data_IF_120236802808
#
_entry.id   IF_120236802808
#
_cell.length_a   1.000
_cell.length_b   1.000
_cell.length_c   1.000
_cell.angle_alpha   90.00
_cell.angle_beta   90.00
_cell.angle_gamma   90.00
#
_symmetry.space_group_name_H-M   'P 1'
#
loop_
_entity.id
_entity.type
_entity.pdbx_description
1 polymer ?
#
# COMPACT_ATOMS: atom_id res chain seq x y z
N UNK A 1 -43.13 -5.24 -79.08
CA UNK A 1 -41.65 -4.73 -80.24
C UNK A 1 -40.85 -3.16 -79.48
N UNK A 2 -39.30 -3.64 -79.24
CA UNK A 2 -38.76 -2.83 -78.72
C UNK A 2 -38.86 -1.25 -79.15
N UNK A 3 -38.48 -0.20 -78.42
CA UNK A 3 -37.41 0.74 -78.14
C UNK A 3 -38.14 2.18 -77.99
N UNK A 4 -37.57 3.19 -77.14
CA UNK A 4 -37.27 4.07 -77.46
C UNK A 4 -36.34 4.37 -76.20
N UNK A 5 -34.97 4.86 -76.52
CA UNK A 5 -34.25 5.92 -77.22
C UNK A 5 -34.25 7.66 -76.10
N UNK A 6 -33.02 7.49 -75.60
CA UNK A 6 -32.35 8.78 -75.26
C UNK A 6 -32.86 9.59 -74.06
N UNK A 7 -31.63 10.47 -74.20
CA UNK A 7 -31.96 11.84 -73.33
C UNK A 7 -30.62 11.25 -71.65
N UNK A 8 -29.50 11.80 -71.35
CA UNK A 8 -28.57 12.56 -71.32
C UNK A 8 -28.43 12.81 -69.93
N UNK A 9 -26.87 12.72 -69.99
CA UNK A 9 -26.91 13.14 -68.16
C UNK A 9 -26.82 14.78 -68.53
N UNK A 10 -27.24 16.05 -67.79
CA UNK A 10 -26.76 17.38 -66.96
C UNK A 10 -26.45 17.08 -66.08
N UNK A 11 -25.70 16.94 -65.49
CA UNK A 11 -24.97 17.29 -63.56
C UNK A 11 -25.51 18.72 -63.66
N UNK A 12 -26.04 19.08 -62.59
CA UNK A 12 -26.32 20.39 -62.07
C UNK A 12 -26.64 20.57 -60.87
N UNK A 13 -25.80 20.72 -59.76
CA UNK A 13 -25.37 20.83 -58.55
C UNK A 13 -26.64 21.60 -57.64
N UNK A 14 -27.42 20.84 -56.91
CA UNK A 14 -28.57 21.30 -55.94
C UNK A 14 -27.47 20.88 -54.65
N UNK A 15 -26.41 21.50 -54.33
CA UNK A 15 -25.81 21.47 -52.64
C UNK A 15 -26.94 21.54 -51.85
N UNK A 16 -27.03 20.70 -51.33
CA UNK A 16 -27.71 20.43 -50.00
C UNK A 16 -27.08 20.29 -49.22
N UNK A 17 -26.39 21.66 -48.67
CA UNK A 17 -25.83 21.42 -47.42
C UNK A 17 -26.92 21.16 -46.07
N UNK A 18 -27.41 19.83 -46.46
CA UNK A 18 -28.04 18.86 -45.15
C UNK A 18 -26.79 18.70 -44.58
N UNK A 19 -26.31 19.67 -44.03
CA UNK A 19 -24.94 18.98 -43.12
C UNK A 19 -25.37 17.55 -42.03
N UNK A 20 -24.74 16.66 -42.43
CA UNK A 20 -25.18 15.48 -41.48
C UNK A 20 -24.68 15.95 -40.21
N UNK A 21 -25.52 16.58 -39.53
CA UNK A 21 -25.14 15.97 -37.96
C UNK A 21 -25.10 14.41 -37.92
N UNK A 22 -23.56 13.82 -38.35
CA UNK A 22 -23.77 11.93 -37.90
C UNK A 22 -23.46 12.37 -36.40
N UNK A 23 -23.96 10.94 -36.14
CA UNK A 23 -23.95 10.93 -34.71
C UNK A 23 -22.15 11.12 -34.29
N UNK A 24 -22.24 12.28 -33.57
CA UNK A 24 -20.89 12.22 -32.85
C UNK A 24 -20.96 11.19 -31.29
N UNK A 25 -20.59 10.39 -31.66
CA UNK A 25 -20.02 8.85 -30.87
C UNK A 25 -18.60 9.79 -30.34
N UNK A 26 -19.12 11.23 -29.57
CA UNK A 26 -18.21 11.48 -28.42
C UNK A 26 -18.46 10.19 -27.68
N UNK A 27 -18.33 8.93 -27.65
CA UNK A 27 -18.01 8.10 -25.99
C UNK A 27 -16.68 8.99 -25.64
N UNK A 28 -17.38 10.00 -24.51
CA UNK A 28 -16.88 10.51 -23.50
C UNK A 28 -15.79 9.87 -23.20
N UNK A 29 -14.84 10.03 -23.02
CA UNK A 29 -13.44 9.45 -22.50
C UNK A 29 -13.45 9.74 -20.94
N UNK A 30 -14.24 8.80 -20.26
CA UNK A 30 -14.78 8.93 -18.72
C UNK A 30 -13.59 7.66 -17.79
N UNK A 31 -11.75 7.70 -18.14
CA UNK A 31 -11.09 7.67 -17.60
C UNK A 31 -11.28 8.27 -16.70
N UNK A 32 -11.26 7.41 -16.09
CA UNK A 32 -11.00 7.64 -14.02
C UNK A 32 -9.66 7.39 -13.30
N UNK A 33 -9.28 8.61 -12.61
CA UNK A 33 -7.93 8.05 -11.74
C UNK A 33 -7.87 7.75 -10.53
N UNK A 34 -7.45 6.90 -10.13
CA UNK A 34 -7.02 6.50 -8.85
C UNK A 34 -5.88 7.18 -8.43
N UNK A 35 -5.34 7.36 -6.81
CA UNK A 35 -4.15 7.98 -6.26
C UNK A 35 -3.48 7.56 -5.28
N UNK A 36 -2.72 6.60 -5.19
CA UNK A 36 -2.46 5.65 -3.93
C UNK A 36 -1.54 5.23 -3.97
N UNK A 37 -1.00 3.96 -2.61
CA UNK A 37 -0.04 3.24 -3.08
C UNK A 37 0.03 1.87 -3.29
N UNK A 38 0.79 1.49 -4.15
CA UNK A 38 0.75 -0.23 -4.66
C UNK A 38 0.47 -1.11 -3.23
N UNK A 39 -0.53 -1.81 -2.91
CA UNK A 39 -0.01 -2.86 -2.07
C UNK A 39 -0.22 -4.39 -2.34
N UNK A 40 -0.34 -4.90 -3.46
CA UNK A 40 -0.12 -5.70 -4.16
C UNK A 40 -0.48 -5.73 -5.90
N UNK A 41 0.91 -6.82 -6.70
CA UNK A 41 0.79 -5.96 -7.90
C UNK A 41 1.22 -7.77 -8.49
N UNK A 42 0.32 -8.44 -9.51
CA UNK A 42 0.56 -9.60 -10.34
C UNK A 42 0.74 -9.27 -11.64
N UNK A 43 0.60 -10.38 -12.54
CA UNK A 43 1.07 -10.32 -14.14
C UNK A 43 -0.57 -9.42 -14.68
N UNK A 44 -1.46 -9.52 -13.83
CA UNK A 44 -2.80 -9.21 -14.40
C UNK A 44 -3.63 -8.18 -13.41
N UNK A 45 -3.44 -8.12 -12.21
CA UNK A 45 -3.98 -7.41 -11.26
C UNK A 45 -2.80 -6.42 -10.75
N UNK A 46 -3.31 -5.22 -10.03
CA UNK A 46 -2.87 -4.78 -9.42
C UNK A 46 -3.73 -3.54 -8.21
N UNK A 47 -3.47 -3.45 -6.75
CA UNK A 47 -4.15 -3.45 -5.88
C UNK A 47 -3.91 -1.79 -5.57
N UNK A 48 -4.28 -1.13 -5.38
CA UNK A 48 -4.02 0.56 -5.00
C UNK A 48 -4.62 0.70 -3.42
N UNK A 49 -4.41 0.98 -2.56
CA UNK A 49 -4.69 1.63 -1.33
C UNK A 49 -4.55 3.31 -1.58
N UNK A 50 -6.12 3.63 -1.67
CA UNK A 50 -6.07 5.16 -2.13
C UNK A 50 -6.24 5.96 -0.57
N UNK A 51 -5.85 7.18 -0.65
CA UNK A 51 -6.03 8.44 0.45
C UNK A 51 -6.73 8.05 1.47
N UNK A 52 -8.17 7.54 1.54
CA UNK A 52 -9.06 6.98 1.99
C UNK A 52 -9.35 5.84 2.37
N UNK A 53 -7.78 5.01 2.46
CA UNK A 53 -7.56 3.70 3.00
C UNK A 53 -8.34 2.21 2.05
N UNK A 54 -9.32 3.00 1.38
CA UNK A 54 -9.83 1.45 0.12
C UNK A 54 -9.02 1.25 -0.72
N UNK A 55 -8.78 -0.05 -0.56
CA UNK A 55 -8.07 -0.58 -1.62
C UNK A 55 -9.05 -1.17 -3.05
N UNK A 56 -8.63 -0.37 -3.81
CA UNK A 56 -9.00 -0.66 -5.40
C UNK A 56 -8.03 -1.75 -6.01
N UNK A 57 -9.11 -2.64 -6.76
CA UNK A 57 -8.32 -3.43 -7.80
C UNK A 57 -8.52 -3.08 -9.48
N UNK A 58 -7.77 -3.22 -9.74
CA UNK A 58 -7.10 -2.64 -11.27
C UNK A 58 -6.88 -3.55 -12.25
N UNK A 59 -7.65 -4.30 -13.04
CA UNK A 59 -7.14 -5.52 -13.86
C UNK A 59 -6.32 -4.45 -14.71
N UNK A 60 -4.76 -5.02 -14.89
CA UNK A 60 -3.64 -5.08 -15.81
C UNK A 60 -4.16 -5.60 -17.26
N UNK A 61 -3.55 -5.23 -18.66
CA UNK A 61 -3.62 -6.09 -19.77
C UNK A 61 -2.32 -5.66 -20.23
N UNK A 62 -2.14 -6.21 -21.84
CA UNK A 62 -1.15 -6.04 -22.33
C UNK A 62 -1.29 -4.47 -23.31
N UNK A 63 -2.11 -3.46 -23.50
CA UNK A 63 -2.44 -2.51 -23.42
C UNK A 63 -2.34 -1.19 -22.39
N UNK A 64 -2.44 -1.66 -20.93
CA UNK A 64 -1.74 -0.89 -19.87
C UNK A 64 -0.10 -0.18 -20.05
N UNK A 65 -0.24 0.67 -20.02
CA UNK A 65 1.27 1.87 -20.41
C UNK A 65 1.50 1.65 -18.86
N UNK A 66 3.27 2.14 -18.98
CA UNK A 66 3.82 2.12 -17.53
C UNK A 66 4.40 3.58 -17.37
N UNK A 67 4.70 4.29 -16.20
CA UNK A 67 5.74 5.35 -16.74
C UNK A 67 6.06 5.58 -15.22
N UNK A 68 7.08 6.43 -15.30
CA UNK A 68 7.97 7.02 -13.94
C UNK A 68 8.15 8.33 -13.66
N UNK A 69 7.44 9.34 -13.68
CA UNK A 69 7.60 10.77 -13.78
C UNK A 69 7.12 11.01 -15.36
N UNK A 70 8.11 11.34 -15.55
CA UNK A 70 7.79 11.60 -17.55
C UNK A 70 8.32 10.83 -18.10
N UNK A 71 9.02 9.57 -17.85
CA UNK A 71 9.88 8.59 -18.50
C UNK A 71 9.11 7.41 -18.54
N UNK A 72 9.38 6.83 -19.60
CA UNK A 72 8.34 5.38 -19.33
C UNK A 72 9.01 4.16 -18.51
N UNK A 73 8.31 3.46 -18.21
CA UNK A 73 8.70 1.96 -17.28
C UNK A 73 7.94 0.80 -17.81
N UNK A 74 8.74 0.00 -17.07
CA UNK A 74 7.75 -1.44 -17.19
C UNK A 74 6.84 -2.09 -15.98
N UNK A 75 6.15 -2.90 -16.67
CA UNK A 75 5.59 -3.42 -15.11
C UNK A 75 6.34 -3.98 -14.54
N UNK A 76 7.75 -4.33 -13.87
CA UNK A 76 8.45 -4.94 -13.55
C UNK A 76 8.65 -3.78 -12.45
N UNK A 77 8.55 -2.32 -12.70
CA UNK A 77 8.98 -0.96 -12.02
C UNK A 77 8.06 -1.12 -11.00
N UNK A 78 6.68 -1.35 -11.25
CA UNK A 78 5.61 -1.66 -10.33
C UNK A 78 5.60 -2.49 -9.00
N UNK A 79 6.14 -2.01 -8.23
CA UNK A 79 6.37 -2.74 -6.63
C UNK A 79 5.54 -2.08 -5.49
N UNK A 80 5.37 -3.28 -4.64
CA UNK A 80 4.63 -3.10 -3.38
C UNK A 80 4.95 -1.73 -2.45
N UNK A 81 4.35 -0.58 -2.13
CA UNK A 81 5.31 0.62 -1.82
C UNK A 81 5.26 1.54 -2.04
N UNK A 82 4.71 1.21 -3.75
CA UNK A 82 5.43 2.43 -4.63
C UNK A 82 4.22 3.41 -4.48
N UNK A 83 4.65 4.68 -4.90
CA UNK A 83 3.16 5.87 -4.67
C UNK A 83 3.28 5.59 -6.44
N UNK A 84 1.48 5.74 -6.66
CA UNK A 84 1.78 5.64 -8.35
C UNK A 84 -0.10 6.15 -8.47
N UNK A 85 -0.12 6.74 -9.79
CA UNK A 85 -1.63 6.99 -10.28
C UNK A 85 -1.88 6.18 -11.17
N UNK A 86 -3.40 5.70 -10.85
CA UNK A 86 -3.49 4.38 -11.84
C UNK A 86 -4.59 5.31 -12.78
N UNK A 87 -4.93 5.34 -14.00
CA UNK A 87 -5.68 5.95 -15.14
C UNK A 87 -6.43 4.69 -15.45
N UNK A 88 -7.94 4.33 -15.55
CA UNK A 88 -8.72 3.66 -15.45
C UNK A 88 -10.10 3.69 -16.55
N UNK A 89 -10.16 2.62 -16.76
CA UNK A 89 -11.85 2.80 -17.05
C UNK A 89 -12.92 1.83 -16.52
N UNK A 90 -14.37 1.53 -16.89
CA UNK A 90 -14.84 0.80 -15.79
C UNK A 90 -15.56 -0.07 -16.91
N UNK A 91 -15.28 -1.15 -17.06
CA UNK A 91 -15.71 -2.21 -18.16
C UNK A 91 -16.00 -3.09 -17.48
N UNK A 92 -17.33 -3.79 -17.83
CA UNK A 92 -18.21 -4.87 -17.26
C UNK A 92 -18.49 -4.95 -15.33
N UNK A 93 -18.41 -3.80 -15.14
CA UNK A 93 -17.86 -3.66 -13.65
C UNK A 93 -16.86 -4.01 -12.66
N UNK A 94 -15.39 -4.01 -13.96
CA UNK A 94 -14.32 -4.46 -13.43
C UNK A 94 -13.46 -2.67 -13.79
N UNK A 95 -12.46 -2.24 -13.16
CA UNK A 95 -11.79 -1.15 -13.28
C UNK A 95 -10.69 -1.88 -14.34
N UNK A 96 -10.14 -1.48 -15.79
CA UNK A 96 -8.97 -1.74 -16.19
C UNK A 96 -8.37 -0.49 -16.74
N UNK A 97 -6.72 -0.70 -16.31
CA UNK A 97 -5.65 0.19 -16.20
C UNK A 97 -5.28 0.53 -17.34
N UNK A 98 -5.38 1.76 -17.85
CA UNK A 98 -4.83 2.61 -19.17
C UNK A 98 -3.59 2.69 -19.07
N UNK A 99 -3.13 3.76 -18.08
CA UNK A 99 -1.59 4.05 -17.34
C UNK A 99 -1.24 3.71 -16.14
N UNK A 100 -0.28 3.34 -15.57
CA UNK A 100 0.01 3.26 -14.20
C UNK A 100 1.21 4.53 -13.93
N UNK A 101 1.37 5.57 -13.64
CA UNK A 101 2.33 6.52 -13.56
C UNK A 101 2.91 6.39 -11.90
N UNK A 102 3.76 5.85 -11.77
CA UNK A 102 4.75 5.56 -10.70
C UNK A 102 5.47 7.19 -10.15
N UNK A 103 5.50 7.20 -9.04
CA UNK A 103 6.50 8.48 -8.77
C UNK A 103 7.86 8.55 -8.95
N UNK A 104 8.44 9.57 -9.47
CA UNK A 104 9.98 9.93 -9.92
C UNK A 104 10.93 9.68 -8.71
N UNK A 105 10.47 10.18 -7.95
CA UNK A 105 11.84 10.61 -6.53
C UNK A 105 11.19 8.68 -5.31
N UNK A 106 12.11 7.95 -5.64
CA UNK A 106 12.60 7.59 -4.34
C UNK A 106 13.28 7.77 -3.46
N UNK A 107 12.85 8.75 -1.98
CA UNK A 107 13.60 9.79 -1.76
C UNK A 107 13.08 9.70 -0.08
N UNK A 108 13.71 9.25 1.22
CA UNK A 108 13.45 9.61 2.51
C UNK A 108 13.35 11.45 2.95
N UNK A 109 12.66 11.29 3.66
CA UNK A 109 13.00 12.91 4.49
C UNK A 109 11.81 13.82 4.41
N UNK A 110 11.74 14.67 4.85
CA UNK A 110 12.18 15.21 6.44
C UNK A 110 11.18 15.84 7.33
N UNK A 111 11.75 16.64 8.56
CA UNK A 111 10.88 16.86 9.39
C UNK A 111 10.52 18.46 9.59
N UNK A 112 9.38 18.74 10.84
CA UNK A 112 9.38 20.21 11.02
C UNK A 112 7.87 20.76 10.36
N UNK A 113 7.07 20.76 11.30
CA UNK A 113 7.04 21.74 13.03
C UNK A 113 5.81 21.61 13.43
N UNK A 114 5.71 21.87 14.84
CA UNK A 114 6.45 21.92 15.88
C UNK A 114 6.20 22.70 17.31
N UNK A 115 5.71 22.07 18.09
CA UNK A 115 5.16 22.27 19.32
C UNK A 115 5.75 21.91 20.83
N UNK A 116 5.92 22.81 22.18
CA UNK A 116 6.83 22.89 22.90
C UNK A 116 6.10 21.76 23.60
N UNK A 117 6.69 20.80 24.46
CA UNK A 117 6.75 20.20 25.75
C UNK A 117 8.27 20.18 26.19
N UNK A 118 8.51 20.34 28.28
CA UNK A 118 9.18 20.72 28.54
C UNK A 118 10.00 19.00 28.85
N UNK A 119 11.37 19.25 29.13
CA UNK A 119 12.41 17.96 29.52
C UNK A 119 12.02 16.73 30.76
N UNK A 120 12.77 15.55 30.68
CA UNK A 120 12.38 14.43 31.53
C UNK A 120 13.65 13.46 30.92
N UNK A 121 14.19 13.00 32.34
CA UNK A 121 14.83 13.05 32.32
C UNK A 121 15.85 11.72 31.27
N UNK A 122 17.30 11.43 31.29
CA UNK A 122 17.76 10.21 30.69
C UNK A 122 17.98 9.32 31.40
N UNK A 123 17.28 7.96 31.06
CA UNK A 123 17.91 6.98 31.91
C UNK A 123 19.97 6.83 31.43
N UNK A 124 20.63 6.88 32.36
CA UNK A 124 21.73 6.13 32.40
C UNK A 124 22.12 5.02 32.67
N UNK A 125 22.64 4.23 32.10
CA UNK A 125 23.51 3.03 31.98
C UNK A 125 24.23 2.90 30.43
N UNK A 126 25.65 2.95 30.76
CA UNK A 126 26.49 2.96 29.84
C UNK A 126 27.09 1.19 29.72
N UNK A 127 26.35 0.55 29.74
CA UNK A 127 27.09 -0.65 29.09
C UNK A 127 27.35 -0.75 27.74
N UNK A 128 28.19 -1.15 27.10
CA UNK A 128 28.81 -1.18 25.61
C UNK A 128 27.92 -2.47 24.78
N UNK A 129 27.13 -2.07 24.65
CA UNK A 129 26.57 -3.20 23.56
C UNK A 129 27.64 -3.52 22.47
N UNK A 130 27.73 -4.41 22.51
CA UNK A 130 28.69 -5.36 21.25
C UNK A 130 28.21 -5.14 20.13
N UNK A 131 28.94 -4.98 19.01
CA UNK A 131 28.35 -5.25 17.40
C UNK A 131 27.36 -6.45 17.15
N UNK A 132 27.57 -7.64 18.25
CA UNK A 132 26.65 -8.95 17.26
C UNK A 132 25.59 -8.58 18.06
N UNK A 133 25.27 -7.91 19.33
CA UNK A 133 24.01 -7.58 19.97
C UNK A 133 23.30 -6.16 18.74
N UNK A 134 23.98 -5.63 18.29
CA UNK A 134 23.11 -4.23 17.70
C UNK A 134 22.99 -5.19 16.23
N UNK A 135 23.27 -6.67 15.82
CA UNK A 135 22.55 -7.23 14.71
C UNK A 135 21.31 -8.45 15.10
N UNK A 136 20.95 -8.21 16.74
CA UNK A 136 20.63 -9.49 17.24
C UNK A 136 18.96 -8.83 16.94
N UNK A 137 17.89 -9.99 17.17
CA UNK A 137 16.57 -9.35 17.15
C UNK A 137 16.29 -8.38 19.15
N UNK A 138 15.91 -6.93 18.72
CA UNK A 138 15.78 -6.33 19.67
C UNK A 138 14.37 -6.32 20.29
N UNK A 139 14.33 -6.30 21.69
CA UNK A 139 12.79 -5.97 22.65
C UNK A 139 13.04 -4.75 22.29
N UNK A 140 11.51 -4.39 22.01
CA UNK A 140 10.78 -2.98 21.79
C UNK A 140 9.41 -2.87 22.84
N UNK A 141 9.57 -1.37 22.91
CA UNK A 141 7.87 -0.76 23.62
C UNK A 141 6.80 -0.47 23.10
N UNK A 142 5.66 -1.59 23.47
CA UNK A 142 4.63 -1.99 22.43
C UNK A 142 3.89 -0.19 21.95
N UNK A 143 4.51 0.94 22.77
CA UNK A 143 3.61 2.54 22.33
C UNK A 143 4.71 2.67 20.77
N UNK A 144 5.97 2.45 20.58
CA UNK A 144 6.21 2.68 19.65
C UNK A 144 6.12 1.64 18.37
N UNK A 145 5.00 0.79 18.28
CA UNK A 145 4.44 -0.02 17.33
C UNK A 145 3.32 0.12 16.99
N UNK A 146 2.80 0.35 15.45
CA UNK A 146 1.76 0.00 14.78
C UNK A 146 1.30 -1.20 14.98
N UNK A 147 0.54 -1.99 15.87
CA UNK A 147 0.25 -3.56 15.51
C UNK A 147 -0.73 -3.79 14.69
N UNK A 148 -1.39 -3.16 13.48
CA UNK A 148 -1.92 -3.27 12.32
C UNK A 148 -1.07 -3.43 11.53
N UNK A 149 0.53 -2.71 10.96
CA UNK A 149 1.23 -3.04 10.03
C UNK A 149 2.83 -3.66 10.63
N UNK A 150 2.69 -4.11 11.88
CA UNK A 150 4.15 -4.38 12.30
C UNK A 150 5.09 -4.35 11.95
N UNK A 151 5.23 -2.71 11.66
CA UNK A 151 5.73 -1.57 12.00
C UNK A 151 6.17 -1.01 13.43
N UNK A 152 7.91 -0.98 13.31
CA UNK A 152 8.41 0.40 14.38
C UNK A 152 8.55 1.67 13.82
N UNK A 153 8.15 2.53 15.00
CA UNK A 153 8.28 3.54 14.30
C UNK A 153 9.49 4.71 16.02
N UNK A 154 9.77 5.96 15.52
CA UNK A 154 10.63 6.76 16.57
C UNK A 154 9.60 7.60 18.02
N UNK A 155 8.27 7.53 17.65
CA UNK A 155 7.63 7.99 18.06
C UNK A 155 5.91 7.33 19.03
N UNK A 156 5.96 7.66 20.02
CA UNK A 156 4.23 7.01 20.44
C UNK A 156 3.32 7.08 19.19
N UNK A 157 3.01 6.00 19.26
CA UNK A 157 1.42 5.54 18.26
C UNK A 157 0.28 5.84 19.10
N UNK A 158 -0.86 5.69 18.31
CA UNK A 158 -2.27 5.91 19.04
C UNK A 158 -2.71 4.79 19.72
N UNK A 159 -2.93 5.04 21.28
CA UNK A 159 -3.69 4.07 22.10
C UNK A 159 -4.84 3.56 22.08
N UNK A 160 -5.43 2.37 21.70
CA UNK A 160 -6.82 1.87 21.83
C UNK A 160 -7.16 1.31 22.55
N UNK A 161 -7.85 1.44 23.02
CA UNK A 161 -8.42 0.38 24.33
C UNK A 161 -9.97 -1.04 23.89
N UNK A 162 -9.62 -2.36 24.38
CA UNK A 162 -10.48 -2.83 24.13
C UNK A 162 -10.49 -4.00 24.95
N UNK A 163 -11.34 -3.92 25.69
CA UNK A 163 -11.48 -5.40 26.46
C UNK A 163 -10.50 -5.04 27.96
N UNK A 164 -10.26 -3.98 28.53
CA UNK A 164 -9.20 -3.52 28.93
C UNK A 164 -7.64 -3.80 29.00
N UNK A 165 -7.29 -3.79 27.40
CA UNK A 165 -6.22 -3.85 26.99
C UNK A 165 -5.55 -2.56 25.90
N UNK A 166 -4.49 -2.45 25.74
CA UNK A 166 -4.42 -1.43 25.31
C UNK A 166 -3.06 -2.05 24.01
N UNK A 167 -3.65 -1.49 22.57
CA UNK A 167 -3.14 -2.03 21.36
C UNK A 167 -2.54 -0.39 21.14
N UNK A 168 -1.79 -0.47 19.97
CA UNK A 168 -1.09 0.45 19.46
C UNK A 168 -1.20 0.67 17.99
N UNK A 169 -1.51 1.77 17.24
CA UNK A 169 -2.16 2.07 15.77
C UNK A 169 -1.63 3.77 15.14
N UNK A 170 -0.96 3.70 13.72
CA UNK A 170 0.05 4.31 13.44
C UNK A 170 -0.81 5.65 12.57
N UNK A 171 -2.31 5.21 12.84
CA UNK A 171 -3.27 6.36 12.19
C UNK A 171 -4.66 5.76 12.67
N UNK A 172 -5.83 7.11 12.67
CA UNK A 172 -7.24 6.63 13.08
C UNK A 172 -7.40 5.51 12.05
N UNK A 173 -6.98 4.79 11.16
CA UNK A 173 -7.95 3.88 10.29
C UNK A 173 -7.04 2.58 10.86
N UNK A 174 -5.64 2.77 11.83
CA UNK A 174 -5.33 1.72 12.71
C UNK A 174 -6.29 1.95 13.77
N UNK A 175 -5.81 2.78 14.84
CA UNK A 175 -7.03 2.78 15.78
C UNK A 175 -8.59 1.95 15.48
N UNK A 176 -9.18 2.46 14.05
CA UNK A 176 -10.68 1.85 13.83
C UNK A 176 -10.54 0.35 13.74
N UNK A 177 -9.53 -0.05 13.16
CA UNK A 177 -9.51 -1.55 13.16
C UNK A 177 -9.29 -2.06 14.39
N UNK A 178 -7.58 -1.53 14.95
CA UNK A 178 -8.08 -2.30 16.38
C UNK A 178 -9.03 -1.88 17.16
N UNK A 179 -10.03 -1.19 17.04
CA UNK A 179 -11.22 -1.07 18.07
C UNK A 179 -11.94 -2.73 17.39
N UNK A 180 -12.32 -2.70 16.14
CA UNK A 180 -13.50 -3.18 15.35
C UNK A 180 -12.67 -4.97 15.41
N UNK A 181 -11.94 -5.08 14.55
CA UNK A 181 -11.13 -6.25 14.34
C UNK A 181 -10.19 -7.19 15.44
N UNK A 182 -10.73 -8.34 15.61
CA UNK A 182 -9.99 -9.25 16.59
C UNK A 182 -8.47 -9.92 15.75
N UNK A 183 -9.04 -9.95 14.86
CA UNK A 183 -7.63 -10.40 13.89
C UNK A 183 -7.00 -9.56 14.01
N UNK A 184 -6.83 -7.98 13.41
CA UNK A 184 -5.46 -7.04 13.89
C UNK A 184 -5.12 -7.22 15.31
N UNK A 185 -5.81 -7.93 16.02
CA UNK A 185 -5.41 -7.42 17.79
C UNK A 185 -4.68 -9.08 17.91
N UNK A 186 -4.85 -9.89 16.87
CA UNK A 186 -3.75 -11.48 17.03
C UNK A 186 -2.34 -11.22 16.61
N UNK A 187 -1.36 -12.08 16.76
CA UNK A 187 -0.48 -12.82 16.06
C UNK A 187 0.16 -13.94 16.39
N UNK A 188 0.64 -14.48 15.54
CA UNK A 188 1.13 -15.98 15.76
C UNK A 188 2.82 -15.92 16.29
N UNK A 189 2.83 -16.49 17.62
CA UNK A 189 4.54 -16.59 17.82
C UNK A 189 5.16 -17.68 17.10
N UNK A 190 6.53 -17.41 16.69
CA UNK A 190 7.26 -17.89 15.49
C UNK A 190 8.10 -19.03 16.55
N UNK A 191 8.37 -19.34 17.78
CA UNK A 191 8.80 -20.02 18.27
C UNK A 191 7.45 -21.11 18.56
N UNK A 192 6.63 -20.78 19.15
CA UNK A 192 5.20 -22.04 19.73
C UNK A 192 4.35 -22.13 19.00
N UNK A 193 4.42 -21.26 17.76
CA UNK A 193 3.05 -21.31 16.46
C UNK A 193 1.38 -20.76 17.32
N UNK A 194 1.76 -20.45 18.14
CA UNK A 194 0.26 -20.50 18.89
C UNK A 194 -0.19 -18.46 18.92
N UNK A 195 -0.76 -18.74 18.59
CA UNK A 195 -1.98 -17.26 18.24
C UNK A 195 -1.89 -16.40 19.48
N UNK A 196 -1.46 -15.48 19.65
CA UNK A 196 -0.95 -14.47 20.96
C UNK A 196 -1.97 -13.15 20.79
N UNK A 197 -2.18 -12.37 21.72
CA UNK A 197 -2.97 -11.02 21.74
C UNK A 197 -2.23 -10.21 21.74
N UNK A 198 -2.10 -9.09 21.34
CA UNK A 198 -0.67 -8.03 20.70
C UNK A 198 -0.60 -7.24 21.91
N UNK A 199 -1.50 -6.73 22.59
CA UNK A 199 -1.25 -6.26 23.69
C UNK A 199 -0.32 -6.69 25.37
N UNK A 200 -0.62 -7.88 25.33
CA UNK A 200 0.22 -8.61 26.33
C UNK A 200 1.71 -9.29 25.48
N UNK A 201 1.56 -9.64 24.44
CA UNK A 201 2.75 -9.87 23.59
C UNK A 201 3.95 -9.19 23.85
N UNK A 202 4.84 -9.77 24.23
CA UNK A 202 6.64 -9.29 24.09
C UNK A 202 6.82 -9.26 22.91
N UNK A 203 7.76 -8.09 22.25
CA UNK A 203 7.29 -7.67 21.08
C UNK A 203 9.34 -7.05 20.73
N UNK A 204 9.38 -8.22 19.94
CA UNK A 204 10.53 -7.96 19.20
C UNK A 204 10.94 -7.78 17.54
N UNK A 205 12.09 -6.97 17.68
CA UNK A 205 12.17 -6.58 16.23
C UNK A 205 13.45 -6.92 15.60
N UNK A 206 13.21 -7.89 14.28
CA UNK A 206 14.56 -8.60 13.28
C UNK A 206 15.69 -7.63 13.14
N UNK A 207 16.63 -7.81 13.28
CA UNK A 207 17.81 -7.19 12.21
C UNK A 207 17.14 -6.62 10.68
N UNK A 208 16.48 -7.28 9.47
CA UNK A 208 15.54 -6.47 8.84
C UNK A 208 14.33 -5.68 9.15
N UNK A 209 14.32 -5.07 10.27
CA UNK A 209 13.14 -4.15 10.72
C UNK A 209 11.79 -4.52 10.98
N UNK A 210 11.61 -6.08 10.57
CA UNK A 210 10.18 -6.41 10.96
C UNK A 210 9.74 -6.52 12.22
N UNK A 211 8.53 -6.38 12.82
CA UNK A 211 8.19 -6.54 13.94
C UNK A 211 7.42 -7.91 14.12
N UNK A 212 8.13 -9.13 15.19
CA UNK A 212 7.79 -10.10 15.76
C UNK A 212 7.13 -10.15 17.13
N UNK A 213 6.12 -10.94 17.44
CA UNK A 213 5.12 -11.44 18.59
C UNK A 213 5.52 -12.10 19.21
N UNK A 214 5.57 -11.94 20.39
CA UNK A 214 5.63 -13.79 21.45
C UNK A 214 5.18 -14.09 22.46
N UNK A 215 4.73 -15.27 23.12
CA UNK A 215 4.18 -15.12 24.38
C UNK A 215 4.48 -15.05 25.40
N UNK A 216 5.55 -14.83 25.18
CA UNK A 216 7.09 -14.69 26.30
C UNK A 216 7.99 -14.17 26.26
N UNK A 217 9.08 -13.81 26.80
CA UNK A 217 10.55 -13.47 26.82
C UNK A 217 11.69 -14.55 26.54
N UNK A 218 10.95 -15.69 27.04
CA UNK A 218 11.67 -17.03 27.00
C UNK A 218 11.93 -17.70 25.07
N UNK A 219 10.32 -17.06 24.72
CA UNK A 219 10.30 -17.74 23.19
C UNK A 219 11.13 -16.41 22.79
N UNK A 220 11.02 -14.95 22.93
CA UNK A 220 11.81 -13.91 22.33
C UNK A 220 13.13 -14.33 22.14
N UNK A 221 13.79 -15.23 23.52
CA UNK A 221 15.47 -15.26 23.36
C UNK A 221 15.82 -16.59 23.05
N UNK A 222 14.68 -17.74 22.72
CA UNK A 222 14.97 -18.78 22.00
C UNK A 222 15.19 -17.77 20.15
N UNK A 223 14.36 -17.40 20.02
CA UNK A 223 14.06 -16.94 18.67
C UNK A 223 15.49 -15.85 18.33
N UNK A 224 15.69 -15.24 19.09
CA UNK A 224 16.81 -14.42 19.32
C UNK A 224 18.19 -15.18 19.32
N UNK A 225 18.55 -16.31 19.70
CA UNK A 225 19.64 -17.43 19.88
C UNK A 225 19.35 -18.08 18.73
N UNK A 226 18.40 -18.56 17.81
CA UNK A 226 18.33 -19.14 16.92
C UNK A 226 18.70 -18.38 15.76
N UNK A 227 18.78 -17.25 16.07
CA UNK A 227 19.26 -15.89 14.75
C UNK A 227 20.60 -16.05 15.02
N UNK A 228 21.21 -15.92 16.18
CA UNK A 228 22.90 -15.71 16.16
C UNK A 228 23.74 -17.21 15.70
N UNK A 229 22.70 -18.09 15.21
CA UNK A 229 23.27 -19.41 15.53
C UNK A 229 23.65 -19.90 16.63
N UNK A 230 23.49 -19.49 17.64
CA UNK A 230 24.00 -20.00 19.06
C UNK A 230 22.35 -20.92 19.18
N UNK A 231 22.89 -22.53 19.45
CA UNK A 231 21.56 -23.41 19.69
C UNK A 231 21.39 -23.41 21.42
N UNK A 232 20.69 -22.76 21.45
CA UNK A 232 19.93 -23.23 23.36
C UNK A 232 20.55 -24.51 23.30
N UNK A 233 21.17 -24.75 24.84
CA UNK A 233 21.85 -25.73 25.47
C UNK A 233 21.00 -26.36 25.95
#
# INVERSE_FOLDING_TARGET
MRTNRSILYWTLAAVAAFTMSGPSLAHEGHHHNAMGTVRAVDAVQLQLETKDSKLETFTLTDATTYKRGDSAAKREDVQVGARAVVMYETKDGKNVAIEVKLSATGHEGHEGHGASASPMPAPSSGAAITADEAAALRQVDPRFVCMVNNSLFDSPQIPVEVGGQTYFGCCPMCKERLATDAEARQAMDPVSGRMVDKAVAVIGVLPTGAVVYFESEANLAAHRAKLTGRQPS
#
